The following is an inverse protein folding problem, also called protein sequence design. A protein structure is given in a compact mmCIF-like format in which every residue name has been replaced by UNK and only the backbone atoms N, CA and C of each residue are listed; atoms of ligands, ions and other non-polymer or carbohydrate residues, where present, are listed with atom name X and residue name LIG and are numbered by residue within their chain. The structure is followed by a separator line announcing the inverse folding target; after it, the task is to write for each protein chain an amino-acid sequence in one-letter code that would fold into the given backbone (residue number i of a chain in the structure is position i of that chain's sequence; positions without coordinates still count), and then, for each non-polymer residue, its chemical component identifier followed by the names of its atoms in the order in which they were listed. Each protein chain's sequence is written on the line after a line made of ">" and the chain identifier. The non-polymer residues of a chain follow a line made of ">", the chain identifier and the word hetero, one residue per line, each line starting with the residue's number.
data_IF_639572119191
#
_entry.id   IF_639572119191
#
_cell.length_a   1.000
_cell.length_b   1.000
_cell.length_c   1.000
_cell.angle_alpha   90.00
_cell.angle_beta   90.00
_cell.angle_gamma   90.00
#
_symmetry.space_group_name_H-M   'P 1'
#
loop_
_entity.id
_entity.type
_entity.pdbx_description
1 polymer ?
#
# COMPACT_ATOMS: atom_id res chain seq x y z
N UNK A 1 -10.30 12.18 3.07
CA UNK A 1 -8.91 13.26 2.67
C UNK A 1 -8.43 13.94 4.27
N UNK A 2 -7.04 13.74 3.94
CA UNK A 2 -6.67 14.62 5.36
C UNK A 2 -5.31 14.66 4.97
N UNK A 3 -4.28 15.48 5.80
CA UNK A 3 -2.66 16.25 5.53
C UNK A 3 -2.16 14.97 5.42
N UNK A 4 -1.44 14.42 4.53
CA UNK A 4 -0.22 13.50 4.67
C UNK A 4 0.92 13.34 3.21
N UNK A 5 1.83 13.18 3.16
CA UNK A 5 2.82 12.92 2.10
C UNK A 5 2.27 12.35 0.93
N UNK A 6 2.27 13.31 -0.23
CA UNK A 6 2.14 12.89 -1.62
C UNK A 6 2.45 11.12 -1.70
N UNK A 7 3.91 10.89 -1.01
CA UNK A 7 4.54 9.47 -1.20
C UNK A 7 3.21 8.85 -1.06
N UNK A 8 2.48 8.35 0.40
CA UNK A 8 1.69 7.42 1.10
C UNK A 8 0.61 7.45 0.12
N UNK A 9 -0.27 8.59 -0.90
CA UNK A 9 -0.91 8.79 -1.43
C UNK A 9 -0.95 7.81 -2.61
N UNK A 10 0.49 7.96 -3.07
CA UNK A 10 0.76 7.13 -4.53
C UNK A 10 1.05 5.83 -4.16
N UNK A 11 2.13 5.47 -3.23
CA UNK A 11 1.94 4.10 -2.51
C UNK A 11 0.65 3.13 -2.23
N UNK A 12 -0.39 4.18 -1.69
CA UNK A 12 -1.96 3.52 -1.30
C UNK A 12 -2.20 3.32 -2.74
N UNK A 13 -2.39 4.21 -3.84
CA UNK A 13 -3.18 3.75 -4.78
C UNK A 13 -2.48 2.31 -5.51
N UNK A 14 -1.13 2.63 -5.37
CA UNK A 14 -0.47 1.48 -6.11
C UNK A 14 -0.64 -0.09 -5.83
N UNK A 15 -0.48 0.40 -4.04
CA UNK A 15 -1.41 -0.78 -3.03
C UNK A 15 -2.64 -1.39 -3.33
N UNK A 16 -3.51 -0.71 -3.07
CA UNK A 16 -4.48 -0.88 -3.41
C UNK A 16 -5.02 -1.31 -4.46
N UNK A 17 -4.65 -1.05 -6.03
CA UNK A 17 -4.87 -1.77 -7.36
C UNK A 17 -4.06 -2.99 -7.45
N UNK A 18 -3.36 -3.32 -6.46
CA UNK A 18 -2.41 -4.34 -6.36
C UNK A 18 -1.62 -4.39 -7.75
N UNK A 19 -0.50 -3.58 -7.73
CA UNK A 19 0.45 -3.17 -8.80
C UNK A 19 1.78 -3.74 -8.91
N UNK A 20 1.99 -4.53 -9.87
CA UNK A 20 3.46 -5.09 -9.89
C UNK A 20 4.57 -3.51 -9.62
N UNK A 21 5.69 -3.93 -9.59
CA UNK A 21 6.66 -3.48 -9.27
C UNK A 21 6.82 -2.18 -10.86
N UNK A 22 6.50 -3.09 -12.17
CA UNK A 22 6.51 -2.36 -13.37
C UNK A 22 5.08 -1.38 -13.30
N UNK A 23 3.97 -1.82 -13.34
CA UNK A 23 3.07 -0.86 -13.35
C UNK A 23 3.24 0.22 -12.14
N UNK A 24 3.40 0.35 -11.07
CA UNK A 24 4.13 0.79 -10.31
C UNK A 24 5.30 1.80 -10.43
N UNK A 25 5.93 1.28 -11.26
CA UNK A 25 7.20 2.37 -12.11
C UNK A 25 6.53 2.93 -13.21
N UNK A 26 5.79 2.25 -14.27
CA UNK A 26 4.91 3.06 -14.94
C UNK A 26 4.05 4.42 -14.53
N UNK A 27 3.67 3.96 -13.42
CA UNK A 27 2.59 5.37 -12.60
C UNK A 27 3.27 5.92 -12.04
N UNK A 28 4.55 5.78 -12.13
CA UNK A 28 5.28 7.08 -10.84
C UNK A 28 6.12 7.60 -12.05
N UNK A 29 6.72 7.06 -13.59
CA UNK A 29 7.17 7.64 -14.52
C UNK A 29 5.50 8.81 -14.85
N UNK A 30 4.67 8.50 -14.70
CA UNK A 30 3.50 9.06 -15.43
C UNK A 30 3.25 10.36 -14.41
N UNK A 31 2.98 10.23 -13.55
CA UNK A 31 3.21 10.87 -12.36
C UNK A 31 3.94 12.17 -12.32
N UNK A 32 5.29 11.56 -12.13
CA UNK A 32 6.52 12.40 -12.10
C UNK A 32 6.81 13.06 -13.52
N UNK A 33 6.59 12.64 -14.74
CA UNK A 33 6.76 13.02 -15.87
C UNK A 33 8.46 12.91 -16.26
N UNK A 34 8.72 11.67 -15.82
CA UNK A 34 9.91 11.29 -15.58
C UNK A 34 10.81 10.05 -14.95
N UNK A 35 11.28 9.19 -15.33
CA UNK A 35 11.74 8.24 -14.81
C UNK A 35 11.98 8.22 -13.53
N UNK A 36 11.43 7.45 -12.84
CA UNK A 36 11.43 7.52 -10.92
C UNK A 36 12.85 7.35 -10.58
N UNK A 37 14.27 8.47 -9.61
CA UNK A 37 15.25 7.81 -9.44
C UNK A 37 14.98 6.64 -8.18
N UNK A 38 16.03 6.08 -7.98
CA UNK A 38 15.90 5.08 -6.65
C UNK A 38 15.97 5.67 -5.32
N UNK A 39 16.08 6.51 -5.01
CA UNK A 39 15.26 7.20 -3.71
C UNK A 39 13.82 7.50 -3.61
N UNK A 40 13.11 7.71 -5.27
CA UNK A 40 12.25 7.75 -5.29
C UNK A 40 11.45 6.34 -5.00
N UNK A 41 11.83 5.51 -6.25
CA UNK A 41 11.38 4.09 -5.51
C UNK A 41 11.46 3.54 -4.70
N UNK A 42 12.74 3.79 -3.75
CA UNK A 42 12.77 3.00 -2.41
C UNK A 42 11.64 3.55 -1.69
N UNK A 43 11.61 5.11 -1.52
CA UNK A 43 10.14 5.93 -0.49
C UNK A 43 9.17 5.74 -0.96
N UNK A 44 8.61 4.94 -2.60
CA UNK A 44 7.42 4.27 -2.79
C UNK A 44 7.24 3.25 -1.82
N UNK A 45 8.20 2.23 -2.22
CA UNK A 45 8.32 0.83 -1.87
C UNK A 45 7.99 1.09 -0.18
N UNK A 46 8.47 1.74 0.71
CA UNK A 46 8.44 2.13 2.35
C UNK A 46 7.43 2.97 2.16
N UNK A 47 6.14 3.25 1.63
CA UNK A 47 5.46 3.67 1.79
C UNK A 47 3.93 2.72 1.39
N UNK A 48 4.46 1.89 0.43
CA UNK A 48 3.28 0.69 0.47
C UNK A 48 2.96 0.28 1.28
N UNK A 49 3.78 -0.67 1.98
CA UNK A 49 4.87 -1.17 3.37
C UNK A 49 3.84 -0.21 4.35
N UNK A 50 3.93 1.47 4.37
CA UNK A 50 2.91 1.71 5.71
C UNK A 50 1.36 1.73 5.52
N UNK A 51 1.13 1.56 4.04
CA UNK A 51 -0.12 1.90 3.49
C UNK A 51 -0.87 0.39 3.70
N UNK A 52 -0.34 -1.03 3.56
CA UNK A 52 -0.94 -2.16 3.90
C UNK A 52 -0.67 -2.40 5.75
N UNK A 53 -0.06 -1.87 6.03
CA UNK A 53 0.05 -1.95 7.32
C UNK A 53 -1.03 -1.64 7.98
N UNK A 54 -1.18 0.15 7.26
CA UNK A 54 -2.59 0.76 8.40
C UNK A 54 -3.89 0.56 7.56
N UNK A 55 -3.93 -0.46 6.71
CA UNK A 55 -5.41 -1.12 6.15
C UNK A 55 -5.20 -2.54 6.67
N UNK A 56 -4.62 -3.03 6.97
CA UNK A 56 -4.51 -4.22 8.06
C UNK A 56 -5.28 -3.75 9.60
N UNK A 57 -4.32 -3.25 10.10
CA UNK A 57 -4.87 -2.31 11.49
C UNK A 57 -6.43 -1.77 11.05
N UNK A 58 -6.71 -0.79 9.99
CA UNK A 58 -8.06 -0.85 10.37
C UNK A 58 -9.24 -1.56 10.06
N UNK A 59 -8.65 -2.93 9.37
CA UNK A 59 -9.81 -3.77 9.17
C UNK A 59 -9.99 -5.25 10.52
N UNK A 60 -8.47 -4.67 11.40
CA UNK A 60 -8.47 -5.22 12.85
C UNK A 60 -9.68 -4.69 14.11
N UNK A 61 -9.53 -3.19 13.66
CA UNK A 61 -10.43 -2.39 14.66
C UNK A 61 -11.77 -2.57 14.05
N UNK A 62 -11.94 -2.61 12.48
CA UNK A 62 -13.37 -3.14 12.47
C UNK A 62 -13.73 -4.27 12.59
N UNK A 63 -13.05 -5.20 12.52
CA UNK A 63 -13.52 -6.64 13.10
C UNK A 63 -14.74 -6.31 14.61
N UNK A 64 -13.85 -5.28 15.81
CA UNK A 64 -14.31 -5.40 16.51
C UNK A 64 -15.63 -4.51 17.02
N UNK A 65 -15.38 -3.46 16.06
CA UNK A 65 -16.57 -2.88 16.31
C UNK A 65 -17.61 -2.25 14.86
N UNK A 66 -17.43 -2.87 13.92
CA UNK A 66 -18.03 -2.70 12.65
C UNK A 66 -19.02 -3.81 12.66
N UNK A 67 -20.67 -3.92 12.36
CA UNK A 67 -21.04 -4.90 12.09
C UNK A 67 -21.87 -4.23 10.29
N UNK A 68 -21.26 -4.75 9.69
CA UNK A 68 -21.43 -4.61 8.16
C UNK A 68 -21.92 -5.95 7.55
N UNK A 69 -23.00 -6.40 7.57
CA UNK A 69 -22.85 -7.91 6.98
C UNK A 69 -22.72 -8.14 5.65
N UNK A 70 -22.36 -8.98 5.28
CA UNK A 70 -21.63 -10.02 4.19
C UNK A 70 -20.32 -9.32 3.94
N UNK A 71 -19.59 -8.45 4.93
CA UNK A 71 -18.20 -8.39 5.05
C UNK A 71 -17.06 -8.75 5.96
N UNK A 72 -16.55 -9.85 5.14
CA UNK A 72 -15.50 -10.57 5.83
C UNK A 72 -14.35 -9.84 6.38
N UNK A 73 -14.17 -8.84 7.30
CA UNK A 73 -12.79 -8.09 8.09
C UNK A 73 -11.95 -8.75 8.49
N UNK A 74 -12.26 -10.63 8.69
CA UNK A 74 -10.91 -11.23 9.30
C UNK A 74 -10.29 -11.41 7.76
N UNK A 75 -10.60 -11.84 7.29
CA UNK A 75 -10.13 -12.03 6.11
C UNK A 75 -9.69 -11.06 5.19
N UNK A 76 -9.95 -10.02 5.27
CA UNK A 76 -9.42 -9.11 4.43
C UNK A 76 -8.07 -8.33 5.11
N UNK A 77 -8.30 -8.17 6.83
CA UNK A 77 -6.77 -8.30 8.01
C UNK A 77 -5.69 -9.37 7.35
N UNK A 78 -6.21 -10.64 7.03
CA UNK A 78 -5.25 -11.64 6.19
C UNK A 78 -5.11 -11.45 5.38
N UNK A 79 -5.66 -11.11 4.39
CA UNK A 79 -5.13 -10.72 2.80
C UNK A 79 -4.41 -8.98 3.52
N UNK A 80 -4.40 -8.42 3.55
CA UNK A 80 -3.67 -7.03 4.00
C UNK A 80 -2.08 -7.58 4.50
N UNK A 81 -2.54 -8.24 5.33
CA UNK A 81 -0.90 -8.57 6.01
C UNK A 81 -0.27 -9.98 4.73
N UNK A 82 -0.28 -10.61 4.21
CA UNK A 82 0.12 -11.14 3.08
C UNK A 82 0.77 -10.25 2.20
N UNK A 83 -0.36 -9.39 2.19
CA UNK A 83 0.36 -8.06 1.17
C UNK A 83 1.51 -7.39 1.69
N UNK A 84 1.15 -7.17 2.55
CA UNK A 84 2.73 -6.31 3.78
C UNK A 84 3.75 -7.36 3.83
N UNK A 85 3.41 -8.66 3.98
CA UNK A 85 4.86 -9.49 4.33
C UNK A 85 5.58 -9.58 2.87
N UNK A 86 4.87 -9.64 1.60
CA UNK A 86 5.57 -9.42 -0.02
C UNK A 86 6.08 -8.06 -0.20
N UNK A 87 5.55 -7.05 0.91
CA UNK A 87 5.87 -5.55 0.22
C UNK A 87 7.04 -5.19 1.09
N UNK A 88 7.09 -6.01 2.41
CA UNK A 88 8.21 -5.52 3.32
C UNK A 88 10.07 -6.15 2.60
N UNK A 89 9.29 -7.56 2.50
CA UNK A 89 10.40 -8.48 1.19
C UNK A 89 11.28 -7.43 -0.02
N UNK A 90 10.00 -6.81 -0.62
CA UNK A 90 10.22 -6.23 -1.43
C UNK A 90 11.39 -4.16 -1.39
N UNK A 91 10.67 -4.16 -0.56
CA UNK A 91 11.53 -2.79 0.23
C UNK A 91 12.78 -3.46 0.68
N UNK A 92 13.18 -4.58 1.11
CA UNK A 92 14.19 -4.71 1.91
C UNK A 92 15.95 -4.74 0.63
N UNK A 93 15.07 -5.70 -0.30
CA UNK A 93 15.77 -6.03 -1.57
C UNK A 93 15.65 -4.95 -2.63
N UNK A 94 15.22 -3.42 -2.21
CA UNK A 94 15.42 -2.34 -3.25
C UNK A 94 16.60 -1.70 -2.56
#
# INVERSE_FOLDING_TARGET
>A
AGFNTAMFYLAGVAANAGMSDAESFAFLTAFFMKEPDEAIRRSHAAMQCASLLREAMWSMVSELYLDAPGIDYVAYTEENLVRLDAALENYRTK
#
